data_IF_412514412393
#
_entry.id   IF_412514412393
#
_cell.length_a   1.000
_cell.length_b   1.000
_cell.length_c   1.000
_cell.angle_alpha   90.00
_cell.angle_beta   90.00
_cell.angle_gamma   90.00
#
_symmetry.space_group_name_H-M   'P 1'
#
loop_
_entity.id
_entity.type
_entity.pdbx_description
1 polymer ?
#
# COMPACT_ATOMS: atom_id res chain seq x y z
N UNK A 1 19.48 -48.84 62.62
CA UNK A 1 18.81 -48.44 61.07
C UNK A 1 17.14 -48.28 61.49
N UNK A 2 17.00 -46.92 62.26
CA UNK A 2 16.96 -45.33 61.65
C UNK A 2 16.26 -45.67 60.23
N UNK A 3 14.42 -45.54 60.53
CA UNK A 3 13.75 -43.78 60.82
C UNK A 3 14.39 -42.82 60.04
N UNK A 4 12.84 -42.84 59.09
CA UNK A 4 13.05 -41.20 58.25
C UNK A 4 12.71 -40.17 59.02
N UNK A 5 13.24 -38.68 59.00
CA UNK A 5 12.95 -37.71 59.57
C UNK A 5 12.21 -36.68 58.59
N UNK A 6 11.28 -36.08 58.38
CA UNK A 6 10.81 -35.10 58.39
C UNK A 6 11.87 -34.11 58.20
N UNK A 7 11.16 -33.08 57.08
CA UNK A 7 11.12 -31.52 56.49
C UNK A 7 12.48 -30.59 57.60
N UNK A 8 12.57 -29.61 56.75
CA UNK A 8 13.57 -28.18 57.08
C UNK A 8 15.20 -28.51 56.38
N UNK A 9 14.99 -27.35 55.68
CA UNK A 9 16.17 -26.49 55.37
C UNK A 9 15.61 -24.93 54.80
N UNK A 10 15.76 -23.83 56.08
CA UNK A 10 15.09 -22.62 54.98
C UNK A 10 16.47 -21.96 54.77
N UNK A 11 16.41 -21.64 53.46
CA UNK A 11 17.50 -20.85 52.91
C UNK A 11 17.33 -20.14 51.70
N UNK A 12 17.18 -19.19 52.45
CA UNK A 12 17.12 -17.84 50.98
C UNK A 12 16.23 -17.72 50.07
N UNK A 13 14.80 -17.36 50.20
CA UNK A 13 14.22 -16.78 49.19
C UNK A 13 15.07 -15.29 49.68
N UNK A 14 15.69 -14.97 48.47
CA UNK A 14 16.11 -14.13 47.55
C UNK A 14 16.06 -13.79 46.23
N UNK A 15 15.09 -13.18 46.15
CA UNK A 15 14.87 -12.76 44.80
C UNK A 15 13.62 -12.40 44.18
N UNK A 16 12.57 -12.25 45.41
CA UNK A 16 10.92 -11.84 44.96
C UNK A 16 10.79 -10.31 45.42
N UNK A 17 11.66 -9.58 45.78
CA UNK A 17 11.34 -7.86 46.36
C UNK A 17 12.17 -7.13 45.79
N UNK A 18 12.19 -7.25 44.23
CA UNK A 18 12.75 -6.21 43.57
C UNK A 18 11.93 -5.56 42.52
N UNK A 19 10.62 -6.05 42.59
CA UNK A 19 9.57 -5.93 40.74
C UNK A 19 8.50 -4.89 41.47
N UNK A 20 7.93 -4.23 42.97
CA UNK A 20 7.18 -3.85 43.25
C UNK A 20 7.46 -1.69 42.87
N UNK A 21 8.42 -1.70 42.80
CA UNK A 21 8.79 -0.45 42.88
C UNK A 21 8.82 0.67 41.47
N UNK A 22 8.17 0.10 40.48
CA UNK A 22 8.03 0.32 39.30
C UNK A 22 6.91 0.40 37.99
N UNK A 23 5.42 -0.39 38.68
CA UNK A 23 4.57 0.11 38.23
C UNK A 23 3.88 0.97 39.08
N UNK A 24 3.96 1.31 39.78
CA UNK A 24 3.44 2.73 40.65
C UNK A 24 3.51 3.66 40.05
N UNK A 25 4.75 3.96 38.95
CA UNK A 25 4.85 5.20 38.52
C UNK A 25 4.69 5.32 37.34
N UNK A 26 3.87 4.14 36.50
CA UNK A 26 3.21 4.23 35.33
C UNK A 26 1.64 3.87 35.29
N UNK A 27 0.79 4.33 36.84
CA UNK A 27 -0.56 4.56 37.15
C UNK A 27 -0.56 6.26 36.97
N UNK A 28 0.16 6.88 37.85
CA UNK A 28 0.11 8.03 38.20
C UNK A 28 0.05 9.07 36.85
N UNK A 29 0.81 8.58 35.64
CA UNK A 29 0.67 9.35 34.35
C UNK A 29 -0.50 9.15 33.52
N UNK A 30 -1.58 8.17 33.64
CA UNK A 30 -2.58 8.28 32.85
C UNK A 30 -4.09 9.11 33.89
N UNK A 31 -3.90 9.80 35.19
CA UNK A 31 -4.40 10.85 35.44
C UNK A 31 -4.62 12.12 34.61
N UNK A 32 -3.31 12.33 34.56
CA UNK A 32 -2.90 13.63 34.08
C UNK A 32 -3.46 13.83 32.02
N UNK A 33 -3.38 12.84 31.55
CA UNK A 33 -3.80 12.90 30.53
C UNK A 33 -5.47 12.77 30.27
N UNK A 34 -6.41 13.58 30.64
CA UNK A 34 -7.77 13.64 30.40
C UNK A 34 -7.76 15.10 30.30
N UNK A 35 -6.63 15.83 30.52
CA UNK A 35 -7.04 17.22 31.20
C UNK A 35 -5.72 17.97 30.37
N UNK A 36 -5.75 18.86 28.91
CA UNK A 36 -5.36 19.68 28.63
C UNK A 36 -3.59 19.26 28.46
N UNK A 37 -3.33 19.46 27.35
CA UNK A 37 -1.80 20.02 26.69
C UNK A 37 -0.69 19.04 27.08
N UNK A 38 -0.33 17.80 26.05
CA UNK A 38 1.16 17.10 25.68
C UNK A 38 1.08 17.90 24.82
N UNK A 39 2.21 18.68 24.64
CA UNK A 39 3.15 19.43 23.79
C UNK A 39 3.85 18.56 22.71
N UNK A 40 4.30 19.27 21.65
CA UNK A 40 4.45 19.00 20.08
C UNK A 40 5.81 18.17 19.76
N UNK A 41 6.01 17.09 20.93
CA UNK A 41 7.67 15.95 20.42
C UNK A 41 6.62 14.67 20.32
N UNK A 42 5.51 14.54 21.32
CA UNK A 42 5.44 13.09 21.32
C UNK A 42 4.17 12.79 20.52
N UNK A 43 3.68 13.97 19.33
CA UNK A 43 3.03 13.24 18.26
C UNK A 43 3.73 12.97 17.30
N UNK A 44 4.86 13.30 17.26
CA UNK A 44 6.35 12.84 15.92
C UNK A 44 6.69 11.06 16.25
N UNK A 45 6.20 10.51 16.88
CA UNK A 45 6.83 9.38 16.77
C UNK A 45 5.51 8.40 16.42
N UNK A 46 4.51 8.57 16.97
CA UNK A 46 3.44 7.93 16.73
C UNK A 46 2.83 8.26 15.20
N UNK A 47 3.35 9.00 14.14
CA UNK A 47 3.31 8.98 12.75
C UNK A 47 4.13 8.09 12.12
N UNK A 48 5.22 8.37 13.11
CA UNK A 48 6.34 6.98 11.47
C UNK A 48 6.01 5.83 11.11
N UNK A 49 4.66 5.45 11.89
CA UNK A 49 4.32 3.97 11.65
C UNK A 49 2.82 3.60 10.77
N UNK A 50 2.41 4.75 10.16
CA UNK A 50 1.62 5.41 9.04
C UNK A 50 1.64 6.36 8.28
N UNK A 51 2.95 6.70 8.33
CA UNK A 51 3.11 8.23 7.58
C UNK A 51 3.77 7.98 6.04
N UNK A 52 3.70 6.94 5.35
CA UNK A 52 4.15 6.50 4.17
C UNK A 52 2.43 6.99 3.05
N UNK A 53 1.63 7.29 3.80
CA UNK A 53 0.51 7.43 2.54
C UNK A 53 0.01 8.63 2.86
N UNK A 54 0.06 9.62 3.82
CA UNK A 54 -0.39 11.27 3.70
C UNK A 54 0.79 11.80 3.35
N UNK A 55 2.03 11.53 3.69
CA UNK A 55 2.97 12.49 2.90
C UNK A 55 3.36 11.93 2.00
N UNK A 56 3.30 10.83 1.06
CA UNK A 56 3.54 10.44 -0.42
C UNK A 56 2.61 11.54 -1.24
N UNK A 57 1.12 11.62 -0.82
CA UNK A 57 0.17 12.54 -1.50
C UNK A 57 0.67 14.00 -1.45
N UNK A 58 0.94 14.47 -0.06
CA UNK A 58 1.57 15.64 -0.15
C UNK A 58 3.24 16.27 -0.50
N UNK A 59 3.70 15.48 -1.04
CA UNK A 59 5.01 15.19 -1.33
C UNK A 59 4.55 14.92 -3.30
N UNK A 60 3.55 14.46 -3.40
CA UNK A 60 3.34 14.61 -4.97
C UNK A 60 2.59 15.48 -5.32
N UNK A 61 1.75 16.14 -4.82
CA UNK A 61 1.45 17.68 -5.11
C UNK A 61 2.32 18.83 -5.00
N UNK A 62 3.21 18.71 -3.94
CA UNK A 62 4.77 19.56 -3.95
C UNK A 62 5.03 19.38 -5.08
N UNK A 63 5.46 18.31 -6.14
CA UNK A 63 6.10 17.96 -6.86
C UNK A 63 5.48 18.41 -8.25
N UNK A 64 4.10 18.18 -8.69
CA UNK A 64 3.04 18.58 -9.56
C UNK A 64 2.91 20.52 -9.50
N UNK A 65 3.52 20.75 -8.45
CA UNK A 65 3.23 22.40 -7.99
C UNK A 65 4.75 22.58 -8.89
N UNK A 66 5.88 21.78 -8.35
CA UNK A 66 7.18 22.50 -8.69
C UNK A 66 7.52 21.96 -10.09
N UNK A 67 7.04 21.17 -10.87
CA UNK A 67 7.32 20.64 -12.04
C UNK A 67 6.39 21.84 -13.02
N UNK A 68 4.65 21.98 -12.65
CA UNK A 68 4.29 23.37 -13.12
C UNK A 68 5.13 24.59 -12.67
N UNK A 69 5.29 24.67 -12.01
CA UNK A 69 5.77 26.05 -11.32
C UNK A 69 7.30 26.43 -12.43
N UNK A 70 8.18 24.96 -13.06
CA UNK A 70 9.24 25.25 -13.83
C UNK A 70 8.68 25.68 -15.05
N UNK A 71 7.80 24.11 -15.35
CA UNK A 71 7.18 24.68 -16.69
C UNK A 71 7.06 25.85 -17.03
N UNK A 72 6.39 26.38 -16.63
CA UNK A 72 6.05 28.05 -16.78
C UNK A 72 7.40 28.90 -16.51
N UNK A 73 7.86 28.84 -15.97
CA UNK A 73 9.77 29.52 -16.28
C UNK A 73 10.71 29.28 -17.07
N UNK A 74 10.13 28.28 -18.04
CA UNK A 74 10.73 27.84 -19.40
C UNK A 74 10.56 28.25 -20.80
N UNK A 75 9.09 28.59 -20.60
CA UNK A 75 8.38 29.11 -21.68
C UNK A 75 7.85 30.53 -21.74
N UNK A 76 8.47 31.10 -21.83
CA UNK A 76 7.98 32.30 -22.81
C UNK A 76 6.67 32.98 -22.46
N UNK A 77 6.69 33.85 -20.85
CA UNK A 77 5.53 34.78 -20.92
C UNK A 77 6.15 36.37 -21.11
N UNK A 78 5.77 36.55 -22.50
CA UNK A 78 5.86 38.27 -22.77
C UNK A 78 5.61 38.83 -21.46
N UNK A 79 6.33 39.48 -21.17
CA UNK A 79 6.44 40.80 -19.81
C UNK A 79 5.76 42.11 -20.40
N UNK A 80 4.46 41.52 -21.12
CA UNK A 80 4.20 43.38 -21.63
C UNK A 80 3.08 43.39 -21.59
N UNK A 81 2.12 43.23 -21.00
CA UNK A 81 0.71 43.65 -21.11
C UNK A 81 0.02 42.97 -20.04
N UNK A 82 0.33 42.46 -18.68
CA UNK A 82 -0.05 42.66 -17.47
C UNK A 82 0.25 42.87 -16.06
N UNK A 83 0.01 43.95 -15.99
CA UNK A 83 0.30 45.01 -15.21
C UNK A 83 0.79 44.54 -13.51
N UNK A 84 2.51 44.49 -13.55
CA UNK A 84 2.64 45.76 -12.54
C UNK A 84 2.08 45.76 -10.83
N UNK A 85 0.97 44.88 -10.74
CA UNK A 85 0.44 44.75 -9.28
C UNK A 85 0.75 43.74 -7.90
N UNK A 86 0.94 42.71 -8.82
CA UNK A 86 1.18 41.49 -8.34
C UNK A 86 2.48 40.56 -8.03
N UNK A 87 3.41 40.86 -6.57
CA UNK A 87 4.43 40.41 -6.64
C UNK A 87 4.91 39.18 -6.42
N UNK A 88 5.51 38.31 -6.66
CA UNK A 88 5.84 36.78 -7.41
C UNK A 88 5.04 35.96 -6.49
N UNK A 89 4.48 35.84 -5.44
CA UNK A 89 3.34 35.53 -4.66
C UNK A 89 2.06 35.20 -5.33
N UNK A 90 1.73 36.23 -6.04
CA UNK A 90 0.28 36.23 -6.90
C UNK A 90 0.22 35.86 -8.00
N UNK A 91 1.34 35.56 -8.41
CA UNK A 91 1.35 34.31 -9.91
C UNK A 91 0.83 33.09 -9.23
N UNK A 92 1.78 32.79 -8.15
CA UNK A 92 2.10 31.27 -7.32
C UNK A 92 0.38 31.52 -7.35
N UNK A 93 -0.30 32.04 -6.42
CA UNK A 93 -1.40 31.92 -5.73
C UNK A 93 -2.75 31.70 -6.85
N UNK A 94 -2.42 32.33 -7.82
CA UNK A 94 -3.47 32.56 -9.09
C UNK A 94 -3.10 31.32 -9.61
N UNK A 95 -1.83 30.88 -10.08
CA UNK A 95 -1.44 29.70 -10.84
C UNK A 95 -2.24 28.29 -9.96
N UNK A 96 -2.20 28.73 -8.76
CA UNK A 96 -1.95 27.30 -7.86
C UNK A 96 -3.97 26.97 -7.55
N UNK A 97 -4.57 28.41 -7.69
CA UNK A 97 -5.75 28.52 -8.08
C UNK A 97 -6.38 27.98 -9.42
N UNK A 98 -6.44 28.20 -10.56
CA UNK A 98 -6.40 28.01 -11.64
C UNK A 98 -5.80 26.44 -11.84
N UNK A 99 -4.91 25.95 -11.09
CA UNK A 99 -5.11 24.26 -11.19
C UNK A 99 -5.67 23.48 -10.74
N UNK A 100 -5.97 24.27 -9.01
CA UNK A 100 -6.87 23.72 -8.59
C UNK A 100 -8.43 23.60 -9.28
N UNK A 101 -8.94 24.68 -9.72
CA UNK A 101 -9.93 24.73 -10.84
C UNK A 101 -10.39 23.37 -11.72
N UNK A 102 -8.92 23.95 -12.69
CA UNK A 102 -8.63 22.81 -13.67
C UNK A 102 -8.75 21.43 -12.94
N UNK A 103 -8.15 20.66 -11.72
CA UNK A 103 -8.68 19.65 -11.21
C UNK A 103 -9.73 19.05 -10.82
N UNK A 104 -10.55 20.26 -10.25
CA UNK A 104 -11.99 20.25 -10.05
C UNK A 104 -12.75 19.77 -10.79
N UNK A 105 -12.78 20.76 -12.15
CA UNK A 105 -13.24 20.49 -13.84
C UNK A 105 -13.06 18.89 -13.85
N UNK A 106 -12.29 18.74 -13.94
CA UNK A 106 -11.23 17.46 -14.57
C UNK A 106 -12.41 15.94 -13.31
N UNK A 107 -12.22 15.92 -12.47
CA UNK A 107 -12.75 15.57 -11.02
C UNK A 107 -14.32 15.48 -11.27
N UNK A 108 -15.01 16.66 -11.75
CA UNK A 108 -16.56 16.59 -12.21
C UNK A 108 -16.41 16.17 -12.89
N UNK A 109 -15.98 15.95 -14.36
CA UNK A 109 -16.23 15.12 -15.88
C UNK A 109 -16.08 13.86 -15.45
N UNK A 110 -14.65 13.69 -14.45
CA UNK A 110 -14.80 12.03 -13.99
C UNK A 110 -15.90 11.33 -13.86
N UNK A 111 -16.26 12.10 -12.76
CA UNK A 111 -17.61 11.66 -11.73
C UNK A 111 -19.34 11.89 -12.40
N UNK A 112 -18.99 12.81 -13.48
CA UNK A 112 -20.22 13.05 -14.39
C UNK A 112 -20.13 11.71 -14.88
N UNK A 113 -19.22 11.20 -15.90
CA UNK A 113 -18.57 10.22 -16.57
C UNK A 113 -19.43 8.87 -15.89
N UNK A 114 -19.57 8.33 -15.02
CA UNK A 114 -19.64 7.33 -13.87
C UNK A 114 -21.28 7.38 -14.12
N UNK A 115 -22.39 8.12 -14.99
CA UNK A 115 -23.30 8.04 -15.05
C UNK A 115 -23.54 7.37 -16.69
N UNK A 116 -22.39 7.36 -17.22
CA UNK A 116 -21.91 5.98 -18.35
C UNK A 116 -22.13 4.73 -18.23
N UNK A 117 -21.89 4.29 -16.89
CA UNK A 117 -21.99 2.77 -16.50
C UNK A 117 -23.35 2.49 -15.86
N UNK A 118 -24.44 3.41 -15.66
CA UNK A 118 -25.56 2.84 -15.97
C UNK A 118 -26.49 1.67 -17.03
N UNK A 119 -26.67 0.25 -16.55
CA UNK A 119 -27.11 -0.63 -17.29
C UNK A 119 -26.02 -1.31 -18.51
N UNK A 120 -24.77 -0.98 -17.86
CA UNK A 120 -23.18 -1.75 -17.65
C UNK A 120 -23.16 -3.20 -17.34
N UNK A 121 -22.64 -4.03 -17.25
CA UNK A 121 -21.96 -5.19 -16.77
C UNK A 121 -20.56 -4.53 -16.07
N UNK A 122 -20.01 -5.38 -15.02
CA UNK A 122 -18.70 -4.86 -14.18
C UNK A 122 -17.54 -5.25 -15.47
N UNK A 123 -17.88 -6.36 -16.14
CA UNK A 123 -17.33 -6.71 -17.51
C UNK A 123 -16.85 -5.64 -18.29
N UNK A 124 -18.38 -5.63 -18.64
CA UNK A 124 -18.64 -3.83 -19.65
C UNK A 124 -17.32 -2.67 -19.57
N UNK A 125 -17.83 -2.16 -17.95
CA UNK A 125 -16.74 -1.23 -17.30
C UNK A 125 -15.23 -1.81 -17.07
N UNK A 126 -15.14 -2.87 -16.99
CA UNK A 126 -13.75 -3.29 -17.27
C UNK A 126 -12.85 -3.63 -19.19
N UNK A 127 -13.97 -3.68 -19.67
CA UNK A 127 -13.54 -3.64 -21.14
C UNK A 127 -12.89 -1.80 -21.00
N UNK A 128 -13.97 -0.88 -21.20
CA UNK A 128 -13.82 -0.01 -20.73
C UNK A 128 -12.68 0.62 -20.56
N UNK A 129 -12.51 0.58 -19.30
CA UNK A 129 -10.92 0.80 -18.27
C UNK A 129 -9.66 0.54 -19.55
N UNK A 130 -9.15 -0.74 -20.14
CA UNK A 130 -8.67 -1.06 -21.18
C UNK A 130 -8.54 -0.48 -22.41
N UNK A 131 -9.73 0.18 -22.88
CA UNK A 131 -10.11 0.61 -24.43
C UNK A 131 -9.37 1.94 -24.23
N UNK A 132 -8.57 1.99 -25.32
CA UNK A 132 -7.73 3.53 -25.67
C UNK A 132 -8.63 4.38 -26.59
N UNK A 133 -9.62 3.63 -26.81
CA UNK A 133 -10.44 4.51 -27.53
C UNK A 133 -11.75 5.44 -27.02
N UNK A 134 -11.77 5.00 -26.05
CA UNK A 134 -12.74 5.78 -24.86
C UNK A 134 -12.40 6.79 -24.43
N UNK A 135 -13.54 7.76 -24.21
CA UNK A 135 -12.74 9.32 -23.56
C UNK A 135 -11.90 9.28 -21.95
N UNK A 136 -11.10 10.18 -22.16
CA UNK A 136 -10.34 10.31 -20.75
C UNK A 136 -11.12 10.55 -19.78
N UNK A 137 -12.23 10.78 -19.46
CA UNK A 137 -13.03 10.79 -18.34
C UNK A 137 -13.43 9.70 -18.13
N UNK A 138 -13.92 9.24 -19.24
CA UNK A 138 -15.08 7.70 -19.20
C UNK A 138 -13.96 6.76 -18.81
N UNK A 139 -12.80 6.01 -19.34
CA UNK A 139 -11.86 5.55 -19.04
C UNK A 139 -11.29 5.89 -17.83
N UNK A 140 -11.08 7.11 -17.57
CA UNK A 140 -10.40 7.54 -15.80
C UNK A 140 -11.37 6.75 -14.66
N UNK A 141 -12.71 7.31 -15.38
CA UNK A 141 -14.11 6.58 -14.34
C UNK A 141 -14.00 5.21 -14.24
N UNK A 142 -13.53 4.08 -15.50
CA UNK A 142 -14.09 2.98 -15.62
C UNK A 142 -12.35 2.20 -14.86
N UNK A 143 -11.20 2.73 -14.97
CA UNK A 143 -10.38 2.57 -14.11
C UNK A 143 -10.32 2.36 -12.94
N UNK A 144 -10.80 3.96 -12.08
CA UNK A 144 -11.17 3.94 -10.51
C UNK A 144 -12.35 2.84 -10.23
N UNK A 145 -13.35 2.79 -10.61
CA UNK A 145 -14.58 1.70 -10.65
C UNK A 145 -13.46 0.30 -10.58
N UNK A 146 -12.88 -0.14 -11.60
CA UNK A 146 -12.44 -1.80 -11.32
C UNK A 146 -10.92 -2.14 -10.09
N UNK A 147 -10.27 -0.82 -10.19
CA UNK A 147 -9.67 -0.98 -9.45
C UNK A 147 -10.01 -0.41 -7.70
N UNK A 148 -11.59 -0.55 -7.43
CA UNK A 148 -12.27 -0.29 -6.26
C UNK A 148 -12.46 -1.53 -6.21
N UNK A 149 -13.72 -1.78 -7.44
CA UNK A 149 -14.61 -2.79 -7.07
C UNK A 149 -14.01 -4.63 -7.55
N UNK A 150 -12.87 -4.07 -8.83
CA UNK A 150 -13.02 -5.75 -9.26
C UNK A 150 -11.70 -6.95 -8.31
N UNK A 151 -11.86 -7.72 -9.19
CA UNK A 151 -10.69 -8.78 -8.14
C UNK A 151 -9.59 -8.68 -8.47
N UNK A 152 -8.61 -9.62 -8.18
CA UNK A 152 -6.97 -8.98 -7.97
C UNK A 152 -6.57 -9.47 -9.77
N UNK A 153 -7.50 -10.15 -10.73
CA UNK A 153 -6.93 -10.75 -11.47
C UNK A 153 -7.82 -9.26 -12.51
N UNK A 154 -8.35 -8.53 -12.36
CA UNK A 154 -9.37 -7.36 -13.11
C UNK A 154 -8.26 -6.14 -12.78
N UNK A 155 -7.91 -6.15 -11.69
CA UNK A 155 -6.97 -4.81 -11.04
C UNK A 155 -5.34 -5.08 -11.87
N UNK A 156 -4.82 -6.40 -11.56
CA UNK A 156 -3.83 -6.72 -12.00
C UNK A 156 -3.61 -6.14 -13.84
N UNK A 157 -4.65 -6.68 -14.83
CA UNK A 157 -4.63 -6.46 -16.28
C UNK A 157 -5.07 -4.62 -16.30
N UNK A 158 -5.18 -4.14 -15.12
CA UNK A 158 -5.11 -2.35 -14.98
C UNK A 158 -3.22 -1.89 -14.88
N UNK A 159 -2.50 -2.86 -14.07
CA UNK A 159 -1.07 -2.44 -13.85
C UNK A 159 -0.56 -2.72 -15.08
N UNK A 160 -1.13 -4.37 -16.01
CA UNK A 160 -0.26 -4.56 -16.80
C UNK A 160 -0.64 -3.38 -18.19
N UNK A 161 -1.62 -3.01 -18.30
CA UNK A 161 -2.05 -2.15 -19.49
C UNK A 161 -1.54 -0.30 -18.97
N UNK A 162 -0.57 0.07 -17.51
CA UNK A 162 -0.64 1.27 -17.05
C UNK A 162 0.60 2.13 -17.88
N UNK A 163 1.02 1.33 -18.07
CA UNK A 163 2.78 2.27 -19.53
C UNK A 163 1.73 3.01 -20.56
N UNK A 164 0.20 2.26 -21.15
CA UNK A 164 -0.07 3.07 -22.04
C UNK A 164 -1.42 4.12 -21.14
N UNK A 165 -1.43 4.37 -20.40
CA UNK A 165 -1.98 5.31 -19.91
C UNK A 165 -1.88 6.36 -19.22
N UNK A 166 -2.76 7.31 -19.35
CA UNK A 166 -2.75 8.86 -18.81
C UNK A 166 -2.08 9.86 -17.60
N UNK A 167 -1.31 10.15 -17.45
CA UNK A 167 -0.87 10.55 -15.68
C UNK A 167 -2.29 10.59 -14.75
N UNK A 168 -3.52 10.56 -15.04
CA UNK A 168 -4.50 10.35 -14.08
C UNK A 168 -4.72 9.45 -13.99
N UNK A 169 -4.89 8.28 -15.18
CA UNK A 169 -5.17 7.10 -15.06
C UNK A 169 -3.87 6.18 -14.43
N UNK A 170 -2.67 6.20 -14.46
CA UNK A 170 -1.88 5.79 -13.62
C UNK A 170 -1.53 6.01 -12.34
N UNK A 171 -1.95 7.21 -11.67
CA UNK A 171 -2.48 7.67 -10.67
C UNK A 171 -3.82 7.08 -9.92
N UNK A 172 -4.72 6.34 -10.52
CA UNK A 172 -5.61 5.73 -10.41
C UNK A 172 -5.45 4.76 -10.45
N UNK A 173 -4.60 3.70 -10.97
CA UNK A 173 -4.20 2.79 -10.88
C UNK A 173 -3.23 2.43 -9.48
N UNK A 174 -2.17 3.52 -9.55
CA UNK A 174 -1.41 3.51 -7.98
C UNK A 174 -1.90 3.01 -6.51
N UNK A 175 -3.32 4.28 -6.75
CA UNK A 175 -4.08 3.96 -5.64
C UNK A 175 -4.82 3.41 -5.67
N UNK A 176 -5.81 2.65 -6.31
CA UNK A 176 -6.47 1.23 -6.03
C UNK A 176 -5.22 0.19 -5.77
N UNK A 177 -4.03 -0.23 -5.78
CA UNK A 177 -2.65 -1.50 -5.68
C UNK A 177 -2.74 -0.79 -4.14
N UNK A 178 -2.12 0.33 -4.55
CA UNK A 178 -1.84 0.98 -2.27
C UNK A 178 -3.03 0.34 -1.68
N UNK A 179 -5.20 0.68 -1.85
CA UNK A 179 -6.02 0.79 -1.18
C UNK A 179 -6.05 -0.85 -1.23
N UNK A 180 -6.08 -1.53 -2.02
CA UNK A 180 -6.52 -2.98 -1.81
C UNK A 180 -5.44 -3.95 -1.69
N UNK A 181 -4.38 -3.40 -0.77
CA UNK A 181 -3.06 -4.56 -0.33
C UNK A 181 -2.13 -4.73 -1.82
N UNK A 182 -2.47 -4.39 -2.92
CA UNK A 182 -1.69 -5.30 -4.16
C UNK A 182 -0.42 -5.07 -4.40
N UNK A 183 0.20 -4.08 -3.39
CA UNK A 183 1.34 -3.78 -3.00
C UNK A 183 1.92 -4.65 -2.16
N UNK A 184 1.31 -5.41 -1.18
CA UNK A 184 2.09 -6.68 -1.11
C UNK A 184 2.10 -7.83 -1.55
N UNK A 185 1.84 -7.55 -2.64
CA UNK A 185 2.19 -9.29 -4.23
C UNK A 185 3.20 -8.39 -5.19
N UNK A 186 3.44 -7.31 -5.66
CA UNK A 186 4.02 -6.50 -6.18
C UNK A 186 5.32 -5.69 -5.59
N UNK A 187 5.16 -5.16 -4.16
CA UNK A 187 6.15 -4.67 -3.69
C UNK A 187 6.20 -3.54 -3.36
N UNK A 188 6.73 -2.37 -2.74
CA UNK A 188 6.38 -1.45 -2.59
C UNK A 188 7.16 -0.34 -3.56
N UNK A 189 7.63 -0.91 -4.38
CA UNK A 189 8.32 0.26 -5.59
C UNK A 189 7.01 0.23 -7.11
N UNK A 190 6.24 -0.53 -6.84
CA UNK A 190 5.91 -0.88 -8.08
C UNK A 190 4.66 0.24 -8.25
N UNK A 191 4.49 1.04 -7.52
CA UNK A 191 3.61 2.34 -7.25
C UNK A 191 4.39 3.26 -8.16
N UNK A 192 5.60 3.82 -8.13
CA UNK A 192 6.49 4.74 -8.77
C UNK A 192 6.81 4.34 -10.04
N UNK A 193 7.29 3.03 -10.46
CA UNK A 193 7.15 1.94 -11.32
C UNK A 193 5.97 2.52 -12.65
N UNK A 194 4.86 2.18 -11.94
CA UNK A 194 3.40 3.01 -13.03
C UNK A 194 3.38 4.09 -13.05
N UNK A 195 3.60 5.11 -11.86
CA UNK A 195 4.06 6.22 -12.55
C UNK A 195 4.90 6.96 -13.53
N UNK A 196 6.02 6.21 -13.85
CA UNK A 196 7.04 6.42 -14.38
C UNK A 196 6.74 5.57 -15.73
N UNK A 197 5.73 5.06 -15.83
CA UNK A 197 5.16 4.31 -16.98
C UNK A 197 5.97 2.56 -17.23
N UNK A 198 7.10 2.20 -16.15
CA UNK A 198 8.08 1.25 -16.54
C UNK A 198 7.34 -0.57 -16.17
N UNK A 199 6.18 0.08 -15.70
CA UNK A 199 5.02 -1.29 -15.70
C UNK A 199 4.68 -1.64 -17.33
N UNK A 200 4.60 -2.66 -17.36
CA UNK A 200 3.54 -3.19 -18.39
C UNK A 200 3.55 -5.04 -18.34
N UNK A 201 2.49 -5.75 -19.28
CA UNK A 201 2.20 -7.04 -19.14
C UNK A 201 3.79 -8.12 -19.23
N UNK A 202 4.87 -7.34 -20.02
CA UNK A 202 5.76 -8.14 -20.21
C UNK A 202 6.84 -7.84 -18.55
N UNK A 203 6.61 -7.59 -17.60
CA UNK A 203 7.23 -6.92 -16.81
C UNK A 203 6.64 -6.67 -15.64
N UNK A 204 5.51 -6.73 -15.46
CA UNK A 204 4.69 -6.82 -13.76
C UNK A 204 5.32 -8.03 -12.91
N UNK A 205 5.41 -9.61 -13.21
CA UNK A 205 6.01 -10.42 -12.79
C UNK A 205 7.73 -10.10 -12.12
N UNK A 206 8.41 -9.14 -12.84
CA UNK A 206 9.18 -8.89 -11.96
C UNK A 206 9.34 -8.38 -11.03
N UNK A 207 8.40 -7.45 -11.15
CA UNK A 207 8.26 -6.70 -9.39
C UNK A 207 7.80 -7.72 -8.23
N UNK A 208 6.55 -8.96 -8.75
CA UNK A 208 6.63 -9.99 -7.94
C UNK A 208 7.72 -11.01 -7.59
N UNK A 209 8.41 -11.30 -8.55
CA UNK A 209 9.91 -11.46 -8.52
C UNK A 209 10.87 -10.92 -7.65
N UNK A 210 10.61 -10.00 -7.59
CA UNK A 210 11.59 -8.96 -7.03
C UNK A 210 10.92 -9.16 -5.67
N UNK A 211 9.64 -8.92 -5.22
CA UNK A 211 8.95 -8.86 -3.91
C UNK A 211 9.65 -10.23 -3.15
N UNK A 212 9.17 -11.68 -3.79
CA UNK A 212 9.56 -12.52 -3.34
C UNK A 212 11.55 -12.76 -2.65
N UNK A 213 11.90 -12.30 -4.06
CA UNK A 213 13.94 -11.99 -3.61
C UNK A 213 14.39 -11.35 -2.55
N UNK A 214 13.49 -10.11 -2.20
CA UNK A 214 13.61 -9.25 -0.77
C UNK A 214 13.11 -9.80 0.29
N UNK A 215 12.18 -11.31 0.15
CA UNK A 215 11.72 -11.87 0.86
C UNK A 215 10.63 -11.49 2.09
N UNK A 216 9.91 -10.28 1.36
CA UNK A 216 8.43 -9.56 1.55
C UNK A 216 7.43 -9.90 1.54
N UNK A 217 7.14 -11.38 0.66
CA UNK A 217 5.89 -11.97 0.94
C UNK A 217 5.49 -12.38 1.98
N UNK A 218 4.35 -12.10 2.66
CA UNK A 218 3.89 -12.69 4.03
C UNK A 218 2.74 -13.55 3.99
N UNK A 219 2.27 -14.10 5.13
CA UNK A 219 1.35 -15.29 5.38
C UNK A 219 0.07 -14.25 4.95
N UNK A 220 0.05 -13.04 5.15
CA UNK A 220 -1.19 -12.11 5.25
C UNK A 220 -1.47 -11.95 3.73
N UNK A 221 -0.38 -11.32 2.99
CA UNK A 221 -0.70 -11.37 1.35
C UNK A 221 -1.48 -13.02 0.79
N UNK A 222 -0.64 -14.48 1.19
CA UNK A 222 -1.37 -15.28 0.89
C UNK A 222 -2.81 -15.73 1.10
N UNK A 223 -3.63 -14.35 2.22
CA UNK A 223 -4.60 -14.73 2.36
C UNK A 223 -5.86 -13.29 1.56
N UNK A 224 -4.84 -12.55 0.75
CA UNK A 224 -5.71 -11.55 0.92
C UNK A 224 -6.82 -11.67 -0.84
N UNK A 225 -6.62 -12.32 -1.41
CA UNK A 225 -6.82 -13.36 -2.47
C UNK A 225 -6.19 -14.30 -3.65
N UNK A 226 -7.25 -15.32 -3.84
CA UNK A 226 -6.79 -16.39 -4.86
C UNK A 226 -5.88 -16.41 -6.23
N UNK A 227 -6.31 -15.41 -6.54
CA UNK A 227 -5.99 -15.14 -7.47
C UNK A 227 -4.28 -14.40 -7.66
N UNK A 228 -4.10 -13.70 -6.22
CA UNK A 228 -2.81 -13.10 -6.05
C UNK A 228 -1.77 -14.08 -5.62
N UNK A 229 -2.22 -15.14 -4.62
CA UNK A 229 -1.75 -16.22 -4.18
C UNK A 229 -1.46 -17.10 -5.36
N UNK A 230 -2.26 -17.43 -6.50
CA UNK A 230 -1.87 -18.17 -7.48
C UNK A 230 -0.82 -17.58 -8.32
N UNK A 231 -0.93 -16.46 -8.54
CA UNK A 231 0.76 -15.20 -8.95
C UNK A 231 1.32 -15.77 -8.47
N UNK A 232 1.66 -15.07 -7.08
CA UNK A 232 3.20 -15.79 -6.17
C UNK A 232 3.51 -16.93 -6.10
N UNK A 233 2.89 -18.11 -6.04
CA UNK A 233 3.08 -19.70 -6.33
C UNK A 233 3.58 -20.13 -7.96
N UNK A 234 2.61 -19.30 -8.98
CA UNK A 234 3.07 -19.15 -10.67
C UNK A 234 4.96 -18.68 -10.61
N UNK A 235 4.69 -17.16 -9.91
CA UNK A 235 6.31 -16.58 -10.28
C UNK A 235 7.43 -17.14 -9.77
N UNK A 236 6.87 -17.91 -8.33
CA UNK A 236 7.70 -18.20 -7.25
C UNK A 236 8.10 -20.31 -8.04
N UNK A 237 7.27 -20.88 -8.61
CA UNK A 237 7.66 -22.19 -8.90
C UNK A 237 7.53 -22.48 -10.22
N UNK A 238 7.38 -21.45 -11.52
CA UNK A 238 6.97 -21.57 -12.81
C UNK A 238 7.96 -21.59 -13.73
N UNK A 239 9.94 -21.83 -13.22
CA UNK A 239 10.90 -21.93 -13.75
C UNK A 239 11.53 -21.12 -14.87
N UNK A 240 10.70 -19.42 -14.74
CA UNK A 240 10.64 -18.90 -15.93
C UNK A 240 12.22 -17.77 -15.44
N UNK A 241 12.69 -16.77 -15.90
CA UNK A 241 13.71 -16.11 -15.20
C UNK A 241 12.78 -14.91 -15.46
N UNK A 242 13.51 -13.68 -14.26
CA UNK A 242 13.06 -12.59 -14.02
C UNK A 242 13.96 -11.44 -13.66
N UNK A 243 13.93 -10.19 -14.21
CA UNK A 243 14.60 -9.18 -13.81
C UNK A 243 14.48 -8.91 -12.20
N UNK A 244 15.50 -9.37 -11.56
CA UNK A 244 15.43 -8.83 -10.00
C UNK A 244 17.04 -8.24 -10.06
N UNK A 245 16.57 -6.90 -8.97
CA UNK A 245 17.74 -6.06 -8.76
C UNK A 245 18.45 -6.59 -7.07
N UNK A 246 19.52 -6.37 -7.21
CA UNK A 246 20.12 -6.61 -5.97
C UNK A 246 19.99 -5.12 -4.86
N UNK A 247 20.78 -5.29 -3.63
CA UNK A 247 20.69 -3.87 -2.83
C UNK A 247 21.47 -3.14 -3.74
N UNK A 248 22.72 -3.13 -4.12
CA UNK A 248 23.18 -2.13 -5.05
C UNK A 248 22.55 -1.50 -6.30
N UNK A 249 21.25 -1.79 -6.67
CA UNK A 249 20.74 -1.74 -7.94
C UNK A 249 20.69 -2.70 -8.84
N UNK A 250 21.87 -3.35 -9.15
CA UNK A 250 22.27 -4.38 -10.17
C UNK A 250 21.32 -5.09 -11.16
N UNK A 251 21.13 -5.03 -11.95
CA UNK A 251 19.58 -5.85 -12.37
C UNK A 251 20.18 -7.40 -12.85
N UNK A 252 19.79 -8.40 -12.50
CA UNK A 252 20.05 -9.37 -12.54
C UNK A 252 19.04 -10.70 -13.38
N UNK A 253 18.88 -11.12 -14.33
CA UNK A 253 18.08 -11.92 -15.20
C UNK A 253 18.38 -13.03 -14.62
N UNK A 254 17.45 -13.87 -13.54
CA UNK A 254 17.71 -15.23 -12.67
C UNK A 254 16.03 -15.56 -12.76
N UNK A 255 16.21 -16.90 -12.30
CA UNK A 255 15.14 -17.71 -11.56
C UNK A 255 15.03 -17.37 -10.26
N UNK A 256 14.08 -17.74 -9.41
CA UNK A 256 13.97 -17.90 -8.32
C UNK A 256 14.66 -19.15 -7.27
N UNK A 257 15.46 -18.61 -6.72
CA UNK A 257 16.18 -19.86 -5.86
C UNK A 257 15.60 -20.28 -5.18
N UNK A 258 16.18 -21.55 -4.76
CA UNK A 258 15.47 -22.65 -3.30
C UNK A 258 15.16 -22.19 -2.00
N UNK A 259 16.08 -21.09 -1.77
CA UNK A 259 15.66 -20.66 -0.93
C UNK A 259 14.40 -19.06 -0.74
N UNK A 260 14.44 -18.82 -1.60
CA UNK A 260 13.39 -17.69 -1.94
C UNK A 260 12.14 -18.49 -2.39
N UNK A 261 12.16 -19.55 -2.61
CA UNK A 261 10.97 -20.40 -2.42
C UNK A 261 10.88 -21.05 -1.52
N UNK A 262 11.59 -21.05 -0.59
CA UNK A 262 11.24 -21.90 0.80
C UNK A 262 10.64 -20.56 1.57
N UNK A 263 10.78 -19.60 1.62
CA UNK A 263 10.06 -18.54 1.89
C UNK A 263 8.91 -18.03 1.93
N UNK A 264 8.36 -18.56 0.32
CA UNK A 264 7.05 -18.36 -0.04
C UNK A 264 6.44 -19.81 0.51
N UNK A 265 7.04 -20.99 0.65
CA UNK A 265 6.42 -21.80 1.64
C UNK A 265 6.23 -21.32 2.71
N UNK A 266 7.22 -20.85 3.34
CA UNK A 266 7.03 -21.31 4.56
C UNK A 266 5.44 -19.92 4.86
N UNK A 267 5.66 -19.01 4.24
CA UNK A 267 4.76 -17.87 4.63
C UNK A 267 3.32 -18.34 3.83
N UNK A 268 3.39 -19.58 3.05
CA UNK A 268 1.85 -20.35 2.14
C UNK A 268 1.43 -21.16 3.74
N UNK A 269 2.50 -22.12 4.40
CA UNK A 269 1.91 -22.15 5.66
C UNK A 269 1.47 -21.79 7.06
N UNK A 270 2.62 -20.55 7.27
CA UNK A 270 1.96 -19.49 7.85
C UNK A 270 0.58 -18.92 7.93
N UNK A 271 0.17 -19.14 6.35
CA UNK A 271 -1.52 -18.50 5.77
C UNK A 271 -2.12 -19.71 6.29
N UNK A 272 -1.97 -20.38 6.01
CA UNK A 272 -2.71 -22.04 6.23
C UNK A 272 -3.37 -22.14 7.56
N UNK A 273 -2.42 -21.30 8.74
CA UNK A 273 -2.52 -21.46 10.24
C UNK A 273 -3.05 -20.15 10.36
N UNK A 274 -2.93 -19.16 9.56
CA UNK A 274 -4.00 -17.61 10.07
C UNK A 274 -5.19 -18.03 9.70
N UNK A 275 -5.39 -18.69 8.60
CA UNK A 275 -7.31 -19.41 8.03
C UNK A 275 -7.27 -20.26 9.08
N UNK A 276 -6.72 -20.98 9.36
CA UNK A 276 -7.12 -22.21 10.12
C UNK A 276 -7.15 -21.72 11.75
N UNK A 277 -6.62 -20.03 11.78
CA UNK A 277 -6.98 -19.70 13.76
C UNK A 277 -8.29 -18.85 13.20
N UNK A 278 -8.29 -18.14 12.72
CA UNK A 278 -9.39 -17.73 12.06
C UNK A 278 -10.60 -18.02 11.92
N UNK A 279 -10.68 -19.77 11.38
CA UNK A 279 -11.68 -20.37 11.92
C UNK A 279 -11.55 -21.17 12.80
N UNK A 280 -10.20 -21.16 14.00
CA UNK A 280 -10.24 -21.93 14.74
C UNK A 280 -11.01 -21.26 16.32
N UNK A 281 -11.09 -19.57 16.11
CA UNK A 281 -11.96 -18.74 17.04
C UNK A 281 -13.41 -19.02 16.91
N UNK A 282 -13.73 -19.23 15.86
CA UNK A 282 -15.20 -19.77 15.76
C UNK A 282 -15.09 -21.32 16.41
N UNK A 283 -14.16 -22.31 15.93
CA UNK A 283 -14.48 -23.12 16.76
C UNK A 283 -14.69 -23.95 18.24
N UNK A 284 -13.91 -23.21 19.04
CA UNK A 284 -14.05 -23.19 20.27
C UNK A 284 -15.35 -22.92 20.48
N UNK A 285 -15.72 -21.96 20.37
CA UNK A 285 -17.13 -21.08 20.45
C UNK A 285 -18.47 -22.36 19.49
N UNK A 286 -17.81 -23.01 18.71
CA UNK A 286 -19.06 -23.67 18.06
C UNK A 286 -18.91 -25.26 19.20
N UNK A 287 -17.59 -25.69 19.64
CA UNK A 287 -17.71 -26.77 20.24
C UNK A 287 -17.93 -26.84 21.30
N UNK A 288 -17.67 -25.36 22.49
CA UNK A 288 -18.63 -25.36 23.49
C UNK A 288 -20.47 -25.52 23.04
N UNK A 289 -20.64 -25.20 22.01
CA UNK A 289 -22.15 -25.39 21.61
C UNK A 289 -22.43 -26.97 21.17
N UNK A 290 -21.66 -27.46 20.92
CA UNK A 290 -21.66 -28.91 20.51
C UNK A 290 -22.06 -29.88 21.42
N UNK A 291 -21.83 -29.65 22.57
CA UNK A 291 -22.07 -30.33 24.26
C UNK A 291 -22.99 -29.68 25.02
N UNK A 292 -23.78 -28.71 24.83
CA UNK A 292 -24.88 -28.71 25.03
C UNK A 292 -26.37 -29.66 24.32
#
# INVERSE_FOLDING_TARGET
>A
ATALPLFVVPGMLKGALAATGKMGAKMQGWGDKATGRVGSAAKNTANRRTAPVQDAWKYRKQQRDIKRARKIGEGSIRRGALGVVGGGGYSNKLATQAAAREDKEYEEGVSAAKSSFAGKTFEDINNLALDPSASEHVRTAAVRHVMEKGNFSQRRALVEASSGMSSAQKSAVVNGVMSRGDQAVYGAKVGDAIVRGEVNGSNVENYVAQNIADGKIKAETMVLDADATKLIADVSTGGRTYDIKDSAGVTTTRGISATEQASVRAAAADAETLSSTSSKVSENFRAQFRRL
#
